data_IF_594328247783
#
_entry.id   IF_594328247783
#
_cell.length_a   1.000
_cell.length_b   1.000
_cell.length_c   1.000
_cell.angle_alpha   90.00
_cell.angle_beta   90.00
_cell.angle_gamma   90.00
#
_symmetry.space_group_name_H-M   'P 1'
#
loop_
_entity.id
_entity.type
_entity.pdbx_description
1 polymer ?
#
# COMPACT_ATOMS: atom_id res chain seq x y z
N UNK A 1 -15.08 27.64 41.51
CA UNK A 1 -14.61 26.90 40.23
C UNK A 1 -15.76 26.12 39.52
N UNK A 2 -14.88 26.56 38.15
CA UNK A 2 -15.77 26.21 36.96
C UNK A 2 -15.25 25.79 35.94
N UNK A 3 -15.18 24.49 35.49
CA UNK A 3 -14.82 24.09 34.32
C UNK A 3 -15.28 24.68 32.94
N UNK A 4 -14.16 25.35 31.78
CA UNK A 4 -14.54 25.38 30.55
C UNK A 4 -14.63 24.35 29.95
N UNK A 5 -16.14 24.79 28.99
CA UNK A 5 -16.50 23.27 27.60
C UNK A 5 -15.32 23.40 26.60
N UNK A 6 -15.69 22.36 26.28
CA UNK A 6 -14.51 22.00 24.58
C UNK A 6 -15.11 22.39 23.39
N UNK A 7 -14.71 23.73 22.78
CA UNK A 7 -15.44 24.41 21.50
C UNK A 7 -15.63 23.71 20.32
N UNK A 8 -16.59 23.89 20.03
CA UNK A 8 -17.66 24.01 18.63
C UNK A 8 -16.70 23.99 17.36
N UNK A 9 -15.26 23.92 16.87
CA UNK A 9 -15.08 24.20 15.60
C UNK A 9 -15.88 24.20 14.50
N UNK A 10 -16.31 25.42 14.01
CA UNK A 10 -17.18 25.84 13.00
C UNK A 10 -16.23 25.55 11.58
N UNK A 11 -16.61 24.85 10.60
CA UNK A 11 -15.77 24.56 9.07
C UNK A 11 -16.55 25.22 8.43
N UNK A 12 -16.34 26.74 8.01
CA UNK A 12 -16.78 27.43 7.15
C UNK A 12 -16.33 27.02 5.68
N UNK A 13 -17.70 26.66 5.01
CA UNK A 13 -17.26 26.36 3.79
C UNK A 13 -17.51 27.90 2.86
N UNK A 14 -16.58 27.67 1.75
CA UNK A 14 -16.86 28.68 0.64
C UNK A 14 -17.98 28.72 -0.22
N UNK A 15 -19.16 28.87 0.13
CA UNK A 15 -20.05 29.04 -1.35
C UNK A 15 -19.49 30.32 -2.28
N UNK A 16 -19.60 29.63 -3.81
CA UNK A 16 -19.15 30.37 -4.91
C UNK A 16 -20.51 30.29 -5.73
N UNK A 17 -21.54 31.31 -5.76
CA UNK A 17 -22.80 31.45 -6.63
C UNK A 17 -22.30 31.53 -7.98
N UNK A 18 -23.11 30.84 -8.73
CA UNK A 18 -24.32 30.88 -9.77
C UNK A 18 -24.23 31.71 -10.70
N UNK A 19 -24.25 31.70 -11.87
CA UNK A 19 -24.86 32.65 -13.08
C UNK A 19 -25.72 32.13 -13.88
N UNK A 20 -26.42 32.43 -14.06
CA UNK A 20 -28.08 31.83 -14.91
C UNK A 20 -27.63 31.49 -16.75
N UNK A 21 -28.02 30.90 -17.07
CA UNK A 21 -28.52 30.49 -19.05
C UNK A 21 -27.75 31.38 -19.87
N UNK A 22 -28.12 30.80 -21.03
CA UNK A 22 -29.55 30.13 -21.45
C UNK A 22 -29.06 28.55 -22.43
N UNK A 23 -29.88 27.70 -23.05
CA UNK A 23 -29.71 27.26 -24.14
C UNK A 23 -30.10 27.51 -25.08
N UNK A 24 -30.22 27.19 -26.53
CA UNK A 24 -30.74 27.23 -28.09
C UNK A 24 -31.12 25.61 -28.00
N UNK A 25 -32.20 25.69 -29.08
CA UNK A 25 -33.09 24.58 -29.46
C UNK A 25 -32.32 24.35 -30.75
N UNK A 26 -32.51 23.70 -31.55
CA UNK A 26 -32.62 22.87 -33.58
C UNK A 26 -32.18 24.00 -34.56
N UNK A 27 -31.49 24.05 -34.96
CA UNK A 27 -31.23 24.28 -36.52
C UNK A 27 -31.06 22.94 -36.70
N UNK A 28 -31.92 21.87 -38.12
CA UNK A 28 -31.53 21.26 -38.88
C UNK A 28 -30.40 22.09 -40.27
N UNK A 29 -29.84 21.82 -40.63
CA UNK A 29 -29.71 21.48 -42.12
C UNK A 29 -28.32 21.01 -42.84
N UNK A 30 -28.97 20.30 -44.28
CA UNK A 30 -28.11 19.30 -44.97
C UNK A 30 -26.52 19.39 -45.03
N UNK A 31 -25.74 18.23 -44.63
CA UNK A 31 -24.40 18.28 -45.30
C UNK A 31 -24.44 17.74 -46.90
N UNK A 32 -24.32 18.42 -47.57
CA UNK A 32 -24.23 17.90 -48.86
C UNK A 32 -22.40 17.82 -49.33
N UNK A 33 -22.63 16.16 -49.98
CA UNK A 33 -21.14 15.55 -50.52
C UNK A 33 -20.71 16.07 -51.59
N UNK A 34 -19.38 16.61 -52.00
CA UNK A 34 -18.43 17.28 -53.13
C UNK A 34 -16.97 17.28 -52.98
N UNK A 35 -16.54 16.59 -54.27
CA UNK A 35 -15.24 15.82 -53.95
C UNK A 35 -14.36 17.24 -54.51
N UNK A 36 -13.00 16.55 -53.87
CA UNK A 36 -11.61 16.49 -54.58
C UNK A 36 -11.25 17.96 -55.40
N UNK A 37 -9.84 18.18 -54.73
CA UNK A 37 -9.04 18.22 -55.73
C UNK A 37 -8.02 19.82 -55.73
N UNK A 38 -6.49 19.86 -55.73
CA UNK A 38 -5.80 20.82 -56.35
C UNK A 38 -5.65 22.30 -55.22
N UNK A 39 -4.33 22.63 -55.58
CA UNK A 39 -3.03 22.75 -55.67
C UNK A 39 -2.15 23.84 -55.26
N UNK A 40 -0.75 23.49 -54.62
CA UNK A 40 0.82 24.86 -54.95
C UNK A 40 0.09 26.08 -54.29
N UNK A 41 1.14 26.64 -53.46
CA UNK A 41 1.94 27.41 -53.51
C UNK A 41 2.38 28.20 -51.99
N UNK A 42 3.66 27.90 -51.94
CA UNK A 42 5.44 27.81 -52.23
C UNK A 42 5.41 29.59 -51.48
N UNK A 43 5.91 29.68 -50.06
CA UNK A 43 6.92 30.69 -49.27
C UNK A 43 6.57 32.01 -49.11
N UNK A 44 6.54 32.21 -47.39
CA UNK A 44 7.09 33.25 -47.14
C UNK A 44 7.83 33.23 -45.85
N UNK A 45 9.26 33.20 -45.67
CA UNK A 45 9.92 33.10 -44.78
C UNK A 45 9.59 34.43 -44.05
N UNK A 46 9.73 34.05 -42.48
CA UNK A 46 9.94 35.13 -41.81
C UNK A 46 10.45 34.84 -40.36
N UNK A 47 12.25 35.00 -39.68
CA UNK A 47 12.36 34.06 -38.50
C UNK A 47 12.80 35.55 -37.20
N UNK A 48 12.21 35.12 -36.20
CA UNK A 48 12.56 35.31 -34.79
C UNK A 48 11.51 34.92 -33.35
N UNK A 49 12.46 33.97 -32.92
CA UNK A 49 11.70 33.44 -31.61
C UNK A 49 12.16 32.91 -30.76
N UNK A 50 13.92 33.05 -30.66
CA UNK A 50 14.82 32.14 -29.61
C UNK A 50 14.69 32.68 -28.51
N UNK A 51 15.05 31.67 -27.31
CA UNK A 51 14.99 31.84 -25.67
C UNK A 51 14.14 31.97 -25.02
N UNK A 52 13.70 30.37 -24.64
CA UNK A 52 13.86 29.68 -23.01
C UNK A 52 12.91 28.71 -22.95
N UNK A 53 13.77 27.38 -23.79
CA UNK A 53 13.12 26.27 -23.13
C UNK A 53 13.83 24.98 -23.37
N UNK A 54 15.05 25.09 -23.21
CA UNK A 54 16.69 23.77 -23.28
C UNK A 54 16.99 23.98 -22.61
N UNK A 55 16.60 23.35 -21.14
CA UNK A 55 17.72 22.55 -19.52
C UNK A 55 16.35 21.85 -19.15
N UNK A 56 16.53 20.83 -19.50
CA UNK A 56 16.54 19.52 -19.10
C UNK A 56 16.61 17.86 -19.68
N UNK A 57 17.63 18.41 -20.27
CA UNK A 57 18.63 16.36 -20.50
C UNK A 57 19.99 16.91 -20.52
N UNK A 58 20.36 16.56 -19.47
CA UNK A 58 21.79 15.33 -19.50
C UNK A 58 22.80 15.42 -18.31
N UNK A 59 22.99 14.22 -17.54
CA UNK A 59 23.78 14.12 -16.93
C UNK A 59 23.57 12.62 -16.08
N UNK A 60 23.09 11.40 -16.87
CA UNK A 60 23.53 10.05 -16.18
C UNK A 60 24.86 8.87 -17.15
N UNK A 61 25.81 9.73 -17.00
CA UNK A 61 26.79 8.60 -17.55
C UNK A 61 26.37 6.66 -17.30
N UNK A 62 26.56 6.24 -17.82
CA UNK A 62 26.44 4.81 -17.98
C UNK A 62 27.69 3.86 -17.30
N UNK A 63 27.67 3.14 -16.73
CA UNK A 63 28.83 1.86 -15.98
C UNK A 63 28.40 0.66 -17.32
N UNK A 64 29.28 0.38 -17.01
CA UNK A 64 29.40 -0.90 -18.26
C UNK A 64 28.91 -1.78 -17.86
N UNK A 65 28.04 -2.41 -18.48
CA UNK A 65 27.29 -4.30 -18.60
C UNK A 65 28.33 -5.64 -18.37
N UNK A 66 27.82 -5.54 -16.84
CA UNK A 66 28.04 -6.71 -16.67
C UNK A 66 27.19 -8.07 -16.90
N UNK A 67 27.62 -8.43 -18.00
CA UNK A 67 27.15 -10.10 -18.21
C UNK A 67 26.72 -11.00 -17.40
N UNK A 68 25.72 -10.97 -16.73
CA UNK A 68 24.95 -12.10 -15.76
C UNK A 68 24.28 -13.31 -17.02
N UNK A 69 25.23 -14.61 -16.68
CA UNK A 69 24.67 -15.28 -17.45
C UNK A 69 23.11 -15.86 -16.75
N UNK A 70 22.51 -16.10 -17.46
CA UNK A 70 20.79 -16.25 -17.11
C UNK A 70 20.59 -17.94 -16.32
N UNK A 71 20.22 -18.32 -15.37
CA UNK A 71 20.12 -19.46 -14.76
C UNK A 71 18.42 -19.61 -14.43
N UNK A 72 17.94 -20.67 -15.41
CA UNK A 72 16.36 -20.74 -15.33
C UNK A 72 15.82 -21.12 -13.78
N UNK A 73 14.53 -20.59 -13.91
CA UNK A 73 13.51 -21.25 -12.68
C UNK A 73 13.91 -21.30 -11.23
N UNK A 74 13.44 -20.24 -10.88
CA UNK A 74 12.89 -20.28 -9.82
C UNK A 74 11.41 -19.18 -9.44
N UNK A 75 10.14 -19.82 -9.62
CA UNK A 75 8.64 -18.74 -9.52
C UNK A 75 8.56 -18.56 -7.77
N UNK A 76 8.86 -17.92 -7.74
CA UNK A 76 9.08 -17.05 -6.19
C UNK A 76 7.73 -16.35 -5.74
N UNK A 77 7.13 -17.87 -4.90
CA UNK A 77 5.59 -17.77 -5.22
C UNK A 77 5.38 -16.68 -3.69
N UNK A 78 5.06 -15.84 -3.86
CA UNK A 78 4.92 -14.74 -2.70
C UNK A 78 3.05 -15.32 -2.10
N UNK A 79 3.05 -15.88 -0.97
CA UNK A 79 2.17 -16.74 -0.41
C UNK A 79 1.47 -15.38 0.35
N UNK A 80 0.34 -14.99 -0.38
CA UNK A 80 -0.57 -13.77 0.16
C UNK A 80 -1.15 -14.89 1.85
N UNK A 81 -0.88 -14.27 2.74
CA UNK A 81 -1.68 -14.76 4.20
C UNK A 81 -2.93 -13.99 3.93
N UNK A 82 -3.87 -14.62 3.52
CA UNK A 82 -5.06 -14.43 4.06
C UNK A 82 -5.64 -15.34 5.01
N UNK A 83 -6.10 -14.75 5.78
CA UNK A 83 -6.74 -14.68 7.05
C UNK A 83 -8.13 -15.35 6.84
N UNK A 84 -8.99 -16.56 7.28
CA UNK A 84 -10.06 -16.77 6.82
C UNK A 84 -10.75 -16.33 8.59
N UNK A 85 -11.51 -15.92 8.42
CA UNK A 85 -12.86 -15.55 9.61
C UNK A 85 -13.46 -16.84 9.76
N UNK A 86 -12.93 -17.44 10.36
CA UNK A 86 -13.83 -18.68 11.18
C UNK A 86 -15.19 -18.23 12.13
N UNK A 87 -15.56 -17.86 12.25
CA UNK A 87 -17.11 -17.97 12.78
C UNK A 87 -17.44 -19.03 12.80
N UNK A 88 -17.36 -20.12 13.75
CA UNK A 88 -18.26 -20.82 14.52
C UNK A 88 -19.28 -20.75 15.69
N UNK A 89 -20.05 -20.91 15.02
CA UNK A 89 -21.33 -20.85 16.61
C UNK A 89 -21.40 -22.82 16.54
N UNK A 90 -21.63 -23.13 17.89
CA UNK A 90 -22.20 -24.47 18.49
C UNK A 90 -22.96 -24.07 19.73
N UNK A 91 -24.05 -24.34 19.32
CA UNK A 91 -25.11 -24.78 20.89
C UNK A 91 -24.86 -25.90 21.40
N UNK A 92 -25.11 -25.42 22.85
CA UNK A 92 -25.13 -26.53 23.72
C UNK A 92 -26.35 -26.89 23.80
N UNK A 93 -26.59 -28.59 23.67
CA UNK A 93 -28.44 -28.58 24.48
C UNK A 93 -27.77 -30.71 25.19
N UNK A 94 -28.43 -31.44 26.04
CA UNK A 94 -28.34 -32.98 26.05
C UNK A 94 -28.54 -33.94 25.48
N UNK A 95 -28.28 -34.86 26.01
CA UNK A 95 -28.61 -35.43 27.21
C UNK A 95 -27.29 -36.50 28.06
N UNK A 96 -27.85 -36.84 28.89
CA UNK A 96 -27.02 -37.97 30.06
C UNK A 96 -27.11 -39.60 29.22
N UNK A 97 -26.82 -40.24 29.20
CA UNK A 97 -27.26 -41.90 29.92
C UNK A 97 -26.16 -42.16 30.31
N UNK A 98 -26.80 -43.73 31.11
CA UNK A 98 -25.42 -44.95 31.59
C UNK A 98 -26.75 -45.43 32.46
N UNK A 99 -25.79 -46.64 32.84
CA UNK A 99 -24.73 -47.68 32.44
C UNK A 99 -25.54 -48.89 31.88
N UNK A 100 -24.25 -49.80 31.51
CA UNK A 100 -24.24 -51.03 31.80
C UNK A 100 -22.41 -52.02 30.82
N UNK A 101 -22.09 -52.76 31.91
CA UNK A 101 -20.72 -53.51 31.66
C UNK A 101 -20.84 -53.98 30.37
N UNK A 102 -19.20 -54.03 29.96
CA UNK A 102 -18.80 -55.55 30.04
C UNK A 102 -17.39 -55.53 29.91
N UNK A 103 -16.10 -56.39 30.15
CA UNK A 103 -14.59 -56.42 30.28
C UNK A 103 -13.79 -56.73 29.07
N UNK A 104 -13.32 -55.52 28.64
CA UNK A 104 -12.62 -55.98 27.46
C UNK A 104 -11.04 -55.87 28.21
N UNK A 105 -9.85 -56.40 27.70
CA UNK A 105 -8.43 -56.99 28.23
C UNK A 105 -7.75 -55.62 28.37
N UNK A 106 -6.43 -55.23 28.85
CA UNK A 106 -5.80 -54.19 28.61
C UNK A 106 -5.00 -54.67 27.25
N UNK A 107 -4.50 -53.61 26.23
CA UNK A 107 -4.17 -53.27 25.46
C UNK A 107 -2.48 -53.25 26.31
N UNK A 108 -1.26 -53.91 25.69
CA UNK A 108 0.07 -53.46 26.49
C UNK A 108 0.61 -52.48 25.82
N UNK A 109 0.79 -51.56 27.21
CA UNK A 109 1.58 -50.24 26.28
C UNK A 109 2.93 -50.43 26.19
N UNK A 110 3.27 -50.87 24.78
CA UNK A 110 4.95 -50.94 24.32
C UNK A 110 5.18 -49.73 24.44
N UNK A 111 6.07 -49.39 25.20
CA UNK A 111 7.36 -48.25 25.26
C UNK A 111 7.54 -47.73 24.09
N UNK A 112 6.87 -46.82 23.13
CA UNK A 112 7.47 -46.17 22.04
C UNK A 112 9.42 -46.12 21.95
N UNK A 113 9.85 -46.39 21.11
CA UNK A 113 11.28 -45.94 21.72
C UNK A 113 11.00 -44.38 21.33
N UNK A 114 11.59 -43.76 22.37
CA UNK A 114 11.68 -42.46 22.12
C UNK A 114 13.26 -41.78 21.06
N UNK A 115 12.62 -42.08 20.59
CA UNK A 115 14.48 -41.32 19.42
C UNK A 115 14.85 -40.12 20.07
N UNK A 116 15.66 -40.13 20.50
CA UNK A 116 16.66 -39.28 21.15
C UNK A 116 16.60 -38.02 19.96
N UNK A 117 15.56 -36.80 20.63
CA UNK A 117 15.47 -35.67 19.96
C UNK A 117 16.88 -35.08 19.82
N UNK A 118 17.97 -35.62 18.50
CA UNK A 118 18.90 -35.09 18.16
C UNK A 118 18.87 -33.59 18.27
N UNK A 119 19.19 -32.94 19.39
CA UNK A 119 19.18 -31.14 19.85
C UNK A 119 19.82 -30.78 18.55
N UNK A 120 19.27 -30.06 18.03
CA UNK A 120 20.14 -29.84 16.71
C UNK A 120 20.87 -28.26 17.05
N UNK A 121 22.28 -28.88 16.86
CA UNK A 121 23.20 -27.72 17.47
C UNK A 121 22.93 -26.82 17.06
N UNK A 122 23.47 -25.79 17.54
CA UNK A 122 23.55 -24.74 16.52
C UNK A 122 24.40 -24.63 15.86
N UNK A 123 23.85 -23.62 14.78
CA UNK A 123 24.77 -23.88 14.00
C UNK A 123 25.80 -22.67 14.08
N UNK A 124 27.17 -22.35 13.26
CA UNK A 124 28.09 -21.71 13.48
C UNK A 124 27.99 -19.99 13.92
N UNK A 125 27.03 -19.88 13.36
CA UNK A 125 26.87 -18.32 13.33
C UNK A 125 25.78 -17.84 14.26
N UNK A 126 24.56 -19.23 14.68
CA UNK A 126 24.36 -18.87 15.96
C UNK A 126 24.99 -18.82 17.59
N UNK A 127 26.27 -19.20 17.37
CA UNK A 127 26.97 -19.18 18.21
C UNK A 127 28.24 -17.83 18.65
N UNK A 128 28.19 -17.01 17.26
CA UNK A 128 28.66 -16.41 17.87
C UNK A 128 28.14 -14.79 18.72
N UNK A 129 28.98 -14.14 19.25
CA UNK A 129 28.36 -12.83 19.79
C UNK A 129 27.42 -12.07 19.65
N UNK A 130 26.21 -11.80 20.21
CA UNK A 130 25.66 -10.58 19.18
C UNK A 130 26.02 -9.70 18.71
N UNK A 131 26.80 -9.04 19.17
CA UNK A 131 27.77 -7.80 17.92
C UNK A 131 28.47 -8.39 16.84
N UNK A 132 29.01 -9.62 17.09
CA UNK A 132 29.32 -10.39 15.43
C UNK A 132 28.21 -10.75 15.01
N UNK A 133 27.20 -11.24 15.57
CA UNK A 133 26.17 -11.57 14.46
C UNK A 133 25.65 -10.36 13.68
N UNK A 134 25.32 -9.24 14.27
CA UNK A 134 24.73 -7.68 14.28
C UNK A 134 25.70 -7.07 12.98
N UNK A 135 27.11 -7.01 13.24
CA UNK A 135 27.75 -7.11 12.40
C UNK A 135 27.84 -7.65 11.03
N UNK A 136 27.79 -9.03 10.80
CA UNK A 136 27.79 -9.75 9.88
C UNK A 136 26.38 -9.90 9.03
N UNK A 137 25.33 -8.87 9.87
CA UNK A 137 24.01 -9.01 8.95
C UNK A 137 23.58 -7.17 9.05
N UNK A 138 24.76 -6.67 9.53
CA UNK A 138 24.43 -5.15 9.24
C UNK A 138 25.13 -4.98 7.99
N UNK A 139 26.18 -5.49 7.44
CA UNK A 139 26.79 -5.99 6.25
C UNK A 139 26.02 -6.26 5.08
N UNK A 140 25.35 -6.70 5.32
CA UNK A 140 23.96 -7.54 4.25
C UNK A 140 23.28 -6.76 3.53
N UNK A 141 22.88 -6.60 2.33
CA UNK A 141 22.05 -5.96 1.37
C UNK A 141 20.60 -6.50 1.65
N UNK A 142 19.48 -5.47 1.59
CA UNK A 142 18.16 -5.89 1.75
C UNK A 142 17.92 -7.41 0.96
N UNK A 143 17.80 -7.72 0.03
CA UNK A 143 17.68 -8.32 -0.73
C UNK A 143 18.17 -9.80 0.17
N UNK A 144 19.46 -10.03 0.42
CA UNK A 144 20.05 -11.14 1.16
C UNK A 144 19.63 -11.22 2.46
N UNK A 145 19.18 -9.94 2.86
CA UNK A 145 18.44 -10.34 4.63
C UNK A 145 17.35 -10.79 4.31
N UNK A 146 16.16 -10.39 2.94
CA UNK A 146 14.76 -11.16 2.89
C UNK A 146 15.29 -12.56 2.87
N UNK A 147 16.30 -12.75 2.03
CA UNK A 147 16.60 -14.26 1.68
C UNK A 147 17.11 -15.09 2.74
N UNK A 148 17.83 -14.59 3.93
CA UNK A 148 18.55 -15.19 4.68
C UNK A 148 17.37 -15.27 5.93
N UNK A 149 16.14 -14.40 6.03
CA UNK A 149 15.23 -14.33 7.13
C UNK A 149 14.48 -15.92 6.21
N UNK A 150 14.20 -16.56 5.31
CA UNK A 150 13.76 -17.22 4.88
C UNK A 150 14.06 -19.07 4.83
N UNK A 151 15.36 -18.99 4.85
CA UNK A 151 16.13 -19.73 4.99
C UNK A 151 15.87 -21.13 6.10
N UNK A 152 15.85 -20.30 7.21
CA UNK A 152 15.46 -21.05 8.25
C UNK A 152 14.52 -20.55 9.75
N UNK A 153 14.39 -21.19 10.79
CA UNK A 153 13.64 -20.80 11.87
C UNK A 153 14.43 -20.08 12.68
N UNK A 154 15.49 -20.35 12.90
CA UNK A 154 16.47 -19.02 13.85
C UNK A 154 16.53 -17.80 13.02
N UNK A 155 16.66 -17.62 11.87
CA UNK A 155 17.03 -16.16 11.18
C UNK A 155 15.84 -15.62 10.45
N UNK A 156 14.33 -16.21 10.61
CA UNK A 156 13.22 -15.80 10.80
C UNK A 156 12.55 -15.42 11.83
N UNK A 157 13.16 -15.34 13.23
CA UNK A 157 13.30 -14.46 14.52
C UNK A 157 14.37 -14.30 14.60
N UNK A 158 15.32 -13.94 13.95
CA UNK A 158 16.82 -13.25 14.24
C UNK A 158 16.47 -11.98 13.86
N UNK A 159 16.56 -12.62 12.47
CA UNK A 159 16.24 -11.24 11.11
C UNK A 159 15.52 -10.13 10.40
N UNK A 160 15.38 -9.30 11.17
CA UNK A 160 13.95 -7.83 10.51
C UNK A 160 14.90 -7.55 9.39
N UNK A 161 14.94 -7.56 7.69
CA UNK A 161 14.78 -7.01 6.79
C UNK A 161 14.64 -5.75 7.08
N UNK A 162 13.61 -5.05 7.71
CA UNK A 162 12.85 -3.45 7.28
C UNK A 162 13.81 -2.97 8.21
N UNK A 163 14.00 -3.30 9.75
CA UNK A 163 15.15 -2.64 10.49
C UNK A 163 16.96 -2.71 10.26
N UNK A 164 16.69 -4.20 9.86
CA UNK A 164 18.78 -4.02 9.60
C UNK A 164 18.65 -3.46 8.55
N UNK A 165 18.32 -3.01 7.25
CA UNK A 165 18.41 -2.67 5.91
C UNK A 165 18.75 -1.52 5.16
N UNK A 166 19.69 -0.44 5.04
CA UNK A 166 19.64 0.91 4.85
C UNK A 166 18.43 1.33 3.74
N UNK A 167 17.92 2.87 4.23
CA UNK A 167 17.23 3.10 3.27
C UNK A 167 16.98 2.85 1.61
N UNK A 168 18.62 3.78 0.88
CA UNK A 168 18.29 3.64 0.35
C UNK A 168 18.47 2.17 -0.97
N UNK A 169 18.97 1.56 -0.14
CA UNK A 169 19.36 0.12 -0.36
C UNK A 169 17.77 -0.50 -0.72
N UNK A 170 16.76 -0.49 0.43
CA UNK A 170 15.31 -0.99 0.38
C UNK A 170 14.51 0.04 -0.69
N UNK A 171 14.77 0.92 -1.06
CA UNK A 171 14.35 1.55 -1.66
C UNK A 171 14.72 1.43 -3.58
N UNK A 172 16.14 1.41 -3.77
CA UNK A 172 16.42 0.88 -5.02
C UNK A 172 15.88 -0.70 -5.37
N UNK A 173 16.20 -1.67 -4.40
CA UNK A 173 15.25 -3.17 -4.26
C UNK A 173 13.69 -2.66 -4.98
N UNK A 174 12.72 -2.14 -4.04
CA UNK A 174 11.40 -2.14 -4.43
C UNK A 174 11.57 -1.21 -6.12
N UNK A 175 12.41 -0.73 -6.18
CA UNK A 175 12.46 0.20 -7.52
C UNK A 175 12.74 -0.93 -8.79
N UNK A 176 13.72 -1.39 -8.50
CA UNK A 176 14.09 -2.77 -9.35
C UNK A 176 12.90 -4.02 -9.68
N UNK A 177 12.56 -3.95 -8.23
CA UNK A 177 11.42 -5.31 -8.11
C UNK A 177 10.12 -4.40 -9.50
N UNK A 178 9.80 -3.18 -9.18
CA UNK A 178 8.55 -2.97 -9.70
C UNK A 178 9.32 -2.96 -11.99
N UNK A 179 9.91 -2.61 -11.63
CA UNK A 179 10.83 -2.64 -13.19
C UNK A 179 10.67 -3.90 -13.70
N UNK A 180 11.58 -4.89 -13.23
CA UNK A 180 12.93 -5.95 -14.08
C UNK A 180 11.32 -6.81 -14.00
N UNK A 181 10.65 -7.17 -12.95
CA UNK A 181 9.35 -8.11 -12.84
C UNK A 181 8.07 -7.91 -13.71
N UNK A 182 7.95 -8.64 -15.10
CA UNK A 182 7.03 -8.94 -15.92
C UNK A 182 5.71 -8.49 -15.34
N UNK A 183 4.93 -9.34 -14.47
CA UNK A 183 4.01 -9.58 -13.58
C UNK A 183 3.68 -8.00 -13.14
N UNK A 184 4.68 -7.04 -12.63
CA UNK A 184 4.38 -5.85 -12.76
C UNK A 184 3.97 -4.56 -13.60
N UNK A 185 4.20 -5.00 -14.39
CA UNK A 185 3.92 -3.89 -16.01
C UNK A 185 2.45 -3.83 -16.10
N UNK A 186 1.97 -2.71 -16.58
CA UNK A 186 0.53 -2.64 -16.84
C UNK A 186 0.26 -3.73 -18.62
N UNK A 187 -1.07 -4.14 -18.35
CA UNK A 187 -1.45 -4.44 -20.08
C UNK A 187 -2.11 -3.66 -20.19
N UNK A 188 -1.79 -3.47 -21.72
CA UNK A 188 -2.75 -2.67 -22.38
C UNK A 188 -3.30 -3.91 -23.56
N UNK A 189 -3.47 -5.38 -23.26
CA UNK A 189 -3.70 -5.78 -24.72
C UNK A 189 -5.26 -5.99 -24.42
N UNK A 190 -5.77 -5.13 -25.64
CA UNK A 190 -6.87 -5.56 -25.76
C UNK A 190 -8.36 -5.01 -24.34
N UNK A 191 -9.43 -5.91 -24.17
CA UNK A 191 -10.37 -5.47 -23.19
C UNK A 191 -9.59 -5.97 -21.71
N UNK A 192 -8.48 -6.31 -21.94
CA UNK A 192 -7.78 -7.06 -19.92
C UNK A 192 -6.88 -5.24 -19.98
N UNK A 193 -7.54 -3.80 -20.01
CA UNK A 193 -6.64 -3.16 -19.18
C UNK A 193 -6.53 -3.37 -17.81
N UNK A 194 -5.06 -4.00 -17.79
CA UNK A 194 -4.89 -3.93 -16.16
C UNK A 194 -3.90 -3.11 -15.36
N UNK A 195 -4.20 -2.16 -14.85
CA UNK A 195 -3.00 -1.21 -13.98
C UNK A 195 -2.06 -1.62 -13.44
N UNK A 196 -0.95 -1.56 -13.98
CA UNK A 196 0.67 -2.23 -13.47
C UNK A 196 0.58 -2.64 -11.70
N UNK A 197 1.70 -3.37 -10.65
CA UNK A 197 1.43 -3.19 -9.60
C UNK A 197 2.34 -1.60 -9.27
N UNK A 198 2.22 -1.20 -8.37
CA UNK A 198 3.24 0.00 -7.81
C UNK A 198 3.65 -0.31 -6.54
N UNK A 199 5.30 0.37 -6.33
CA UNK A 199 5.89 0.49 -5.22
C UNK A 199 5.22 1.32 -4.05
N UNK A 200 5.67 0.92 -2.88
CA UNK A 200 5.71 1.46 -1.78
C UNK A 200 6.80 1.77 -1.26
N UNK A 201 7.31 2.81 -0.46
CA UNK A 201 8.47 3.18 -0.56
C UNK A 201 8.36 3.58 1.77
N UNK A 202 7.31 2.89 1.90
CA UNK A 202 7.16 2.72 3.64
C UNK A 202 7.33 1.82 3.77
N UNK A 203 6.83 0.53 3.19
CA UNK A 203 6.95 -0.81 3.48
C UNK A 203 8.13 -1.38 2.32
N UNK A 204 8.31 -1.02 1.32
CA UNK A 204 9.59 -1.53 0.76
C UNK A 204 8.94 -3.12 0.09
N UNK A 205 7.48 -2.57 -0.09
CA UNK A 205 7.20 -3.68 -1.32
C UNK A 205 6.09 -3.13 -2.37
N UNK A 206 5.76 -3.96 -3.53
CA UNK A 206 5.47 -3.82 -4.96
C UNK A 206 4.24 -4.59 -4.30
N UNK A 207 3.14 -4.21 -4.86
CA UNK A 207 2.04 -3.94 -4.41
C UNK A 207 0.82 -3.75 -5.55
N UNK A 208 -0.74 -4.42 -5.75
CA UNK A 208 -1.14 -4.29 -6.44
C UNK A 208 -2.40 -2.84 -6.68
N UNK A 209 -3.05 -2.97 -7.74
CA UNK A 209 -3.63 -1.10 -7.60
C UNK A 209 -4.37 -0.57 -6.37
N UNK A 210 -5.32 -1.98 -5.88
CA UNK A 210 -6.38 -1.77 -4.37
C UNK A 210 -5.74 -1.15 -3.74
N UNK A 211 -4.32 -1.00 -3.22
CA UNK A 211 -3.65 -1.08 -2.25
C UNK A 211 -3.04 0.27 -2.19
N UNK A 212 -3.42 0.96 -3.73
CA UNK A 212 -2.79 2.36 -3.39
C UNK A 212 -4.35 3.45 -3.49
N UNK A 213 -4.12 4.57 -3.26
CA UNK A 213 -5.20 5.42 -3.13
C UNK A 213 -4.70 6.24 -4.41
N UNK A 214 -6.05 6.74 -5.31
CA UNK A 214 -6.16 7.67 -6.43
C UNK A 214 -5.48 9.21 -6.01
N UNK A 215 -5.71 10.06 -5.16
CA UNK A 215 -5.57 10.96 -4.34
C UNK A 215 -4.36 11.19 -3.88
N UNK A 216 -3.60 10.36 -3.80
CA UNK A 216 -2.30 10.31 -2.70
C UNK A 216 -1.85 11.71 -2.40
N UNK A 217 -1.46 12.23 -1.25
CA UNK A 217 -0.76 13.54 -1.22
C UNK A 217 0.64 13.26 -1.08
N UNK A 218 1.04 14.24 -2.30
CA UNK A 218 2.36 14.44 -2.70
C UNK A 218 3.67 15.49 -1.36
N UNK A 219 2.96 15.95 -0.55
CA UNK A 219 3.65 16.65 0.76
C UNK A 219 3.07 16.15 1.74
N UNK A 220 4.29 15.99 3.05
CA UNK A 220 4.00 16.11 4.37
C UNK A 220 4.36 17.72 5.24
N UNK A 221 4.64 17.57 6.28
CA UNK A 221 4.84 18.34 7.42
C UNK A 221 5.55 17.57 8.22
N UNK A 222 6.86 17.89 8.49
CA UNK A 222 7.75 17.12 9.71
C UNK A 222 8.19 17.85 10.68
N UNK A 223 8.16 17.74 12.10
CA UNK A 223 8.91 18.32 12.87
C UNK A 223 10.33 18.42 12.85
N UNK A 224 11.02 19.20 13.74
CA UNK A 224 12.73 19.23 13.90
C UNK A 224 13.20 17.88 14.28
N UNK A 225 12.35 17.23 14.68
CA UNK A 225 12.80 15.64 15.16
C UNK A 225 12.59 14.59 13.65
N UNK A 226 11.84 15.36 12.89
CA UNK A 226 11.63 14.52 11.58
C UNK A 226 10.04 13.55 11.98
N UNK A 227 9.39 13.92 12.91
CA UNK A 227 8.21 13.58 12.77
C UNK A 227 7.07 14.00 12.12
N UNK A 228 5.72 13.26 11.77
CA UNK A 228 5.11 13.81 11.10
C UNK A 228 4.22 14.72 11.84
N UNK A 229 3.71 15.96 11.23
CA UNK A 229 2.43 17.02 12.05
C UNK A 229 1.44 16.62 11.37
N UNK A 230 0.81 15.65 12.42
CA UNK A 230 -0.82 15.64 11.67
C UNK A 230 -1.63 15.82 12.74
N UNK A 231 -1.44 16.81 13.65
CA UNK A 231 -2.09 16.66 15.06
C UNK A 231 -2.97 18.54 14.98
N UNK A 232 -1.89 18.95 14.38
CA UNK A 232 -1.94 20.82 14.58
C UNK A 232 -1.67 20.97 12.84
N UNK A 233 -1.67 22.27 12.70
CA UNK A 233 -1.73 23.31 11.65
C UNK A 233 0.34 23.41 11.39
N UNK A 234 0.89 23.23 10.93
CA UNK A 234 2.19 23.27 10.79
C UNK A 234 2.69 24.69 10.58
N UNK A 235 3.54 24.71 11.19
CA UNK A 235 4.16 26.21 11.47
C UNK A 235 5.68 26.57 10.82
N UNK A 236 5.08 27.63 9.70
CA UNK A 236 6.35 27.76 9.24
C UNK A 236 7.67 28.78 9.99
N UNK A 237 8.77 27.92 9.12
CA UNK A 237 10.23 27.82 10.00
C UNK A 237 10.19 27.09 11.11
N UNK A 238 9.64 26.08 11.30
CA UNK A 238 9.52 25.39 12.59
C UNK A 238 9.79 23.71 12.06
N UNK A 239 8.52 23.90 11.17
CA UNK A 239 7.86 23.00 10.29
C UNK A 239 8.71 22.18 8.93
N UNK A 240 8.95 21.14 8.77
CA UNK A 240 9.54 21.06 7.23
C UNK A 240 8.71 20.56 6.67
N UNK A 241 8.65 21.35 4.71
CA UNK A 241 7.81 20.45 3.81
C UNK A 241 8.99 19.56 3.02
N UNK A 242 8.37 18.54 3.26
CA UNK A 242 8.85 17.33 2.86
C UNK A 242 7.82 16.61 1.50
N UNK A 243 8.75 15.91 0.47
CA UNK A 243 8.25 15.43 -0.40
C UNK A 243 7.54 13.88 -0.29
N UNK A 244 7.03 13.42 -0.60
CA UNK A 244 6.29 11.88 -0.52
C UNK A 244 6.79 11.27 -1.50
N UNK A 245 7.33 10.32 -1.58
CA UNK A 245 7.32 9.09 -2.60
C UNK A 245 6.09 8.20 -2.45
N UNK A 246 5.38 6.91 -3.13
CA UNK A 246 4.46 6.55 -3.00
C UNK A 246 4.28 5.56 -2.60
N UNK A 247 3.05 5.54 -1.21
CA UNK A 247 2.78 4.78 -0.28
C UNK A 247 1.70 3.88 -0.56
N UNK A 248 1.16 2.56 0.29
CA UNK A 248 0.15 1.91 0.19
C UNK A 248 -0.46 2.68 0.87
N UNK A 249 -2.28 2.77 1.15
CA UNK A 249 -3.27 2.88 2.21
C UNK A 249 -3.14 2.68 3.26
N UNK A 250 -2.65 1.26 3.53
CA UNK A 250 -2.28 0.74 4.97
C UNK A 250 -1.26 1.54 5.37
N UNK A 251 -0.10 1.38 4.71
CA UNK A 251 1.49 2.49 5.57
C UNK A 251 0.63 4.03 5.74
N UNK A 252 0.10 4.51 4.94
CA UNK A 252 -0.73 5.99 4.54
C UNK A 252 -1.08 6.02 6.42
N UNK A 253 -2.28 5.38 6.62
CA UNK A 253 -3.21 5.09 7.53
C UNK A 253 -2.14 4.90 8.89
N UNK A 254 -1.21 3.82 8.65
CA UNK A 254 -0.36 3.77 10.01
C UNK A 254 0.39 4.93 10.13
N UNK A 255 1.30 5.57 9.33
CA UNK A 255 2.29 6.49 9.52
C UNK A 255 1.12 7.97 9.92
N UNK A 256 -0.15 8.16 9.33
CA UNK A 256 -0.92 9.38 9.91
C UNK A 256 -1.01 10.44 8.68
N UNK A 257 -0.02 9.45 7.65
CA UNK A 257 -0.68 10.40 6.01
C UNK A 257 -1.97 10.69 5.45
N UNK A 258 -2.98 9.48 5.69
CA UNK A 258 -4.30 9.68 5.76
C UNK A 258 -4.73 9.27 7.47
N UNK A 259 -5.74 10.84 7.17
CA UNK A 259 -6.32 11.10 8.93
C UNK A 259 -7.81 10.12 8.93
N UNK A 260 -8.26 10.04 10.20
CA UNK A 260 -9.44 9.70 10.32
C UNK A 260 -10.86 10.23 9.99
N UNK A 261 -11.69 9.42 9.22
CA UNK A 261 -12.96 9.69 8.35
C UNK A 261 -12.23 10.46 6.88
N UNK A 262 -10.91 10.44 6.91
CA UNK A 262 -10.82 10.27 5.29
C UNK A 262 -11.31 10.09 4.54
N UNK A 263 -11.76 9.99 2.99
CA UNK A 263 -12.75 8.79 2.24
C UNK A 263 -11.54 8.97 0.95
N UNK A 264 -11.14 7.53 0.56
CA UNK A 264 -10.08 7.46 -0.02
C UNK A 264 -11.15 6.56 -1.28
N UNK A 265 -10.45 6.58 -2.52
CA UNK A 265 -10.43 5.36 -3.46
C UNK A 265 -9.65 5.26 -4.30
N UNK A 266 -9.63 3.80 -4.22
CA UNK A 266 -8.15 3.01 -4.88
C UNK A 266 -7.83 3.05 -6.38
N UNK A 267 -6.59 2.66 -7.01
CA UNK A 267 -6.50 2.85 -8.28
C UNK A 267 -7.63 2.04 -9.04
N UNK A 268 -8.29 1.17 -8.91
CA UNK A 268 -9.13 0.28 -9.04
C UNK A 268 -10.63 0.93 -8.96
N UNK A 269 -11.04 1.85 -8.40
CA UNK A 269 -12.16 2.82 -8.23
C UNK A 269 -13.18 2.15 -6.72
N UNK A 270 -12.72 1.50 -6.10
CA UNK A 270 -13.19 1.23 -4.97
C UNK A 270 -12.68 1.95 -3.97
N UNK A 271 -14.39 2.42 -3.35
CA UNK A 271 -14.30 3.67 -2.33
C UNK A 271 -14.02 3.09 -0.90
N UNK A 272 -13.35 3.46 -0.09
CA UNK A 272 -12.92 3.39 1.16
C UNK A 272 -12.83 4.32 1.96
N UNK A 273 -12.61 4.43 3.38
CA UNK A 273 -12.51 5.03 4.51
C UNK A 273 -12.12 4.90 5.65
N UNK A 274 -11.45 5.82 6.65
CA UNK A 274 -10.51 5.21 8.03
C UNK A 274 -11.27 5.63 9.33
N UNK A 275 -11.45 4.59 9.38
CA UNK A 275 -12.35 5.16 11.08
C UNK A 275 -11.55 5.75 12.20
N UNK A 276 -12.30 6.25 13.28
CA UNK A 276 -11.68 7.19 14.52
C UNK A 276 -10.48 6.15 14.61
N UNK A 277 -10.75 4.96 15.01
CA UNK A 277 -9.78 4.03 15.03
C UNK A 277 -8.75 3.61 14.41
N UNK A 278 -8.39 4.26 13.30
CA UNK A 278 -7.77 3.84 12.06
C UNK A 278 -7.52 2.46 11.09
N UNK A 279 -8.72 1.72 11.46
CA UNK A 279 -8.96 0.80 10.50
C UNK A 279 -9.68 1.40 9.46
N UNK A 280 -9.40 0.48 8.24
CA UNK A 280 -9.88 0.99 6.51
C UNK A 280 -11.01 0.09 6.40
N UNK A 281 -11.95 0.46 5.82
CA UNK A 281 -13.01 0.33 5.55
C UNK A 281 -14.13 0.07 4.12
N UNK A 282 -14.29 -0.35 3.21
CA UNK A 282 -15.19 -0.51 2.32
C UNK A 282 -16.38 0.09 2.43
N UNK A 283 -16.41 1.22 1.14
CA UNK A 283 -17.98 1.42 0.75
C UNK A 283 -18.54 0.40 -0.30
N UNK A 284 -20.31 0.19 0.00
CA UNK A 284 -20.84 0.49 0.63
C UNK A 284 -20.78 -0.38 1.75
N UNK A 285 -20.16 -1.44 2.06
CA UNK A 285 -20.46 -2.67 2.97
C UNK A 285 -20.16 -2.25 4.39
N UNK A 286 -19.61 -1.34 4.49
CA UNK A 286 -19.42 -1.12 6.13
C UNK A 286 -19.30 0.36 6.41
N UNK A 287 -20.48 0.96 6.24
CA UNK A 287 -20.41 2.27 6.89
C UNK A 287 -21.00 2.91 8.79
N UNK A 288 -20.55 1.39 9.09
CA UNK A 288 -20.38 1.76 10.24
C UNK A 288 -19.55 0.93 11.17
N UNK A 289 -18.30 1.11 11.58
CA UNK A 289 -17.31 0.18 11.90
C UNK A 289 -17.77 -0.38 13.23
N UNK A 290 -17.34 -1.88 13.30
CA UNK A 290 -17.52 -2.86 14.11
C UNK A 290 -16.85 -2.81 15.77
N UNK A 291 -15.67 -2.08 15.68
CA UNK A 291 -14.96 -1.65 16.65
C UNK A 291 -15.04 -0.68 16.99
N UNK A 292 -15.11 0.48 16.13
CA UNK A 292 -15.24 1.68 16.80
C UNK A 292 -16.42 2.56 16.59
N UNK A 293 -17.30 2.05 16.78
CA UNK A 293 -18.79 2.39 16.39
C UNK A 293 -19.06 3.46 15.56
N UNK A 294 -17.87 3.98 15.39
CA UNK A 294 -17.71 5.20 14.12
C UNK A 294 -18.28 5.00 12.65
N UNK A 295 -19.19 6.17 12.70
CA UNK A 295 -20.09 6.16 11.04
C UNK A 295 -18.98 6.80 10.72
N UNK A 296 -19.36 6.18 9.26
CA UNK A 296 -18.48 6.57 7.84
C UNK A 296 -19.34 7.95 7.64
N UNK A 297 -18.45 9.23 7.61
CA UNK A 297 -18.80 10.67 7.65
C UNK A 297 -19.50 10.59 5.72
N UNK A 298 -19.41 10.15 4.88
CA UNK A 298 -20.87 10.02 3.82
C UNK A 298 -21.59 9.24 4.16
N UNK A 299 -22.18 7.95 5.45
CA UNK A 299 -23.26 7.56 5.85
C UNK A 299 -24.34 8.46 5.29
N UNK A 300 -25.28 8.12 4.58
CA UNK A 300 -26.88 9.14 4.40
C UNK A 300 -27.12 9.10 5.74
N UNK A 301 -27.31 10.41 5.72
CA UNK A 301 -28.26 10.96 7.51
C UNK A 301 -29.35 11.14 6.91
N UNK A 302 -30.35 9.93 7.62
CA UNK A 302 -31.72 9.86 7.55
C UNK A 302 -32.09 11.02 7.64
N UNK A 303 -32.58 11.73 6.29
CA UNK A 303 -34.05 12.86 6.59
C UNK A 303 -35.13 12.63 7.43
N UNK A 304 -35.10 12.52 9.06
CA UNK A 304 -36.42 12.62 9.85
C UNK A 304 -37.64 14.00 8.80
N UNK A 305 -38.19 13.23 8.17
CA UNK A 305 -39.48 14.22 7.47
C UNK A 305 -40.36 14.84 9.22
N UNK A 306 -40.29 15.97 9.12
CA UNK A 306 -40.91 16.60 9.90
C UNK A 306 -42.50 17.05 8.90
#
# INVERSE_FOLDING_TARGET
>A
MALPSPGSHKYRRSNTSVTDYPSPESVNDSYQRHHSHHSHHSHHYNPQSHYYQEQQHQAYQQPSSYHYQESPHQQYNYHQQHHPSHSRQHSRQHSQHSPSQLRQPRPYHMPSPQSPTVSAMPSGIERLPDNVQSKVYGDLDYQSLIHLSTTNRYFNHTIDPQGMADATDKAQFVMRAAKDFPQHRPSEKGHDYKPGNFECYVCFRVRSPEHFDMLQPQHAYVDHHGRLVTDREPQPGRDRKITLRRFCIECGVKEGLHAPFDCLTTRTGRDLWVCKCRRIWAKPGCLRCPDCRGDCPLRPKKKFGF
#
